data_IF_286613654730
#
_entry.id   IF_286613654730
#
_cell.length_a   1.000
_cell.length_b   1.000
_cell.length_c   1.000
_cell.angle_alpha   90.00
_cell.angle_beta   90.00
_cell.angle_gamma   90.00
#
_symmetry.space_group_name_H-M   'P 1'
#
loop_
_entity.id
_entity.type
_entity.pdbx_description
1 polymer ?
#
# COMPACT_ATOMS: atom_id res chain seq x y z
N UNK A 1 9.24 -9.80 11.97
CA UNK A 1 7.92 -9.37 10.97
C UNK A 1 7.73 -10.52 10.31
N UNK A 2 6.33 -11.19 10.38
CA UNK A 2 6.44 -12.38 9.07
C UNK A 2 4.79 -12.28 8.33
N UNK A 3 5.55 -12.19 6.90
CA UNK A 3 4.49 -11.93 6.10
C UNK A 3 3.72 -13.06 6.38
N UNK A 4 2.67 -13.09 5.75
CA UNK A 4 0.94 -13.70 5.89
C UNK A 4 0.91 -14.55 4.50
N UNK A 5 0.60 -15.84 4.46
CA UNK A 5 0.55 -16.92 3.08
C UNK A 5 -0.57 -16.67 2.49
N UNK A 6 -1.54 -15.23 2.83
CA UNK A 6 -2.87 -15.00 2.24
C UNK A 6 -3.19 -13.69 2.37
N UNK A 7 -3.41 -12.89 1.18
CA UNK A 7 -3.35 -11.30 1.21
C UNK A 7 -4.68 -11.07 1.26
N UNK A 8 -5.86 -12.34 2.24
CA UNK A 8 -7.41 -12.49 2.58
C UNK A 8 -7.79 -13.19 3.71
N UNK A 9 -8.11 -12.80 4.40
CA UNK A 9 -9.03 -13.83 5.51
C UNK A 9 -10.57 -13.65 4.92
N UNK A 10 -11.22 -14.84 4.69
CA UNK A 10 -12.94 -14.47 4.27
C UNK A 10 -12.93 -12.91 3.42
N UNK A 11 -13.97 -11.80 3.97
CA UNK A 11 -14.40 -10.88 3.31
C UNK A 11 -13.22 -9.42 3.66
N UNK A 12 -11.99 -9.78 4.59
CA UNK A 12 -11.23 -8.67 4.98
C UNK A 12 -10.00 -9.12 3.99
N UNK A 13 -9.75 -7.71 3.02
CA UNK A 13 -8.62 -7.06 2.23
C UNK A 13 -7.96 -6.15 3.04
N UNK A 14 -6.55 -6.29 3.19
CA UNK A 14 -5.62 -5.18 2.88
C UNK A 14 -5.41 -4.68 1.70
N UNK A 15 -5.43 -3.13 2.19
CA UNK A 15 -5.43 -2.08 0.51
C UNK A 15 -5.04 -1.01 1.15
N UNK A 16 -4.37 -0.51 -0.02
CA UNK A 16 -4.09 1.24 0.26
C UNK A 16 -4.74 1.86 -1.20
N UNK A 17 -5.39 2.99 -1.22
CA UNK A 17 -5.75 3.80 -2.18
C UNK A 17 -5.11 5.22 -2.00
N UNK A 18 -4.28 5.21 -3.61
CA UNK A 18 -3.53 6.92 -2.93
C UNK A 18 -4.35 7.66 -3.78
N UNK A 19 -4.36 8.67 -2.44
CA UNK A 19 -4.97 10.03 -2.95
C UNK A 19 -4.81 10.73 -4.03
N UNK A 20 -3.90 10.47 -4.95
CA UNK A 20 -3.67 10.83 -6.43
C UNK A 20 -3.55 10.16 -7.55
N UNK A 21 -3.64 10.58 -8.59
CA UNK A 21 -3.32 9.47 -9.78
C UNK A 21 -1.90 8.71 -9.64
N UNK A 22 -1.72 7.78 -9.30
CA UNK A 22 -0.70 6.89 -9.31
C UNK A 22 -0.63 5.80 -10.11
N UNK A 23 0.96 5.84 -11.08
CA UNK A 23 0.58 4.50 -11.86
C UNK A 23 0.48 3.53 -11.92
N UNK A 24 0.55 2.73 -10.55
CA UNK A 24 0.79 1.25 -9.85
C UNK A 24 -0.94 1.22 -9.72
N UNK A 25 -1.93 2.57 -9.65
CA UNK A 25 -3.36 1.56 -9.93
C UNK A 25 -4.20 2.46 -11.62
N UNK A 26 -4.72 1.39 -11.72
CA UNK A 26 -5.67 1.95 -12.72
C UNK A 26 -6.99 2.25 -12.47
N UNK A 27 -7.73 2.69 -13.59
CA UNK A 27 -9.52 3.50 -13.56
C UNK A 27 -9.97 2.35 -12.77
N UNK A 28 -10.11 0.98 -13.13
CA UNK A 28 -10.77 -0.42 -12.84
C UNK A 28 -10.25 -0.71 -11.18
N UNK A 29 -9.07 -0.58 -11.09
CA UNK A 29 -8.39 -0.86 -9.63
C UNK A 29 -8.42 0.45 -9.08
N UNK A 30 -8.42 1.02 -7.92
CA UNK A 30 -7.84 2.11 -7.96
C UNK A 30 -7.16 1.97 -6.45
N UNK A 31 -7.50 0.81 -5.98
CA UNK A 31 -6.28 0.14 -4.85
C UNK A 31 -5.37 -0.77 -5.02
N UNK A 32 -4.48 -0.65 -4.18
CA UNK A 32 -3.49 -1.58 -3.93
C UNK A 32 -3.27 -2.67 -2.99
N UNK A 33 -3.40 -4.40 -3.53
CA UNK A 33 -3.77 -4.82 -2.55
C UNK A 33 -2.52 -5.07 -1.65
N UNK A 34 -2.65 -5.18 -0.69
CA UNK A 34 -1.08 -5.36 0.31
C UNK A 34 -1.36 -6.27 1.18
N UNK A 35 -0.33 -7.13 1.38
CA UNK A 35 0.03 -8.83 2.49
C UNK A 35 0.13 -8.19 3.74
N UNK A 36 -0.63 -8.29 4.66
CA UNK A 36 -0.47 -8.59 5.96
C UNK A 36 1.01 -8.68 6.49
N UNK A 37 1.50 -8.29 7.58
CA UNK A 37 2.67 -8.94 8.07
C UNK A 37 2.66 -8.76 9.46
N UNK A 38 2.82 -9.89 10.08
CA UNK A 38 2.85 -9.64 12.15
C UNK A 38 4.01 -9.02 12.51
N UNK A 39 3.94 -8.37 13.74
CA UNK A 39 5.07 -7.71 14.40
C UNK A 39 5.16 -8.98 15.15
N UNK A 40 6.60 -9.31 15.61
CA UNK A 40 6.46 -10.70 16.77
C UNK A 40 6.89 -10.32 18.18
N UNK A 41 7.37 -8.83 17.94
CA UNK A 41 7.89 -8.02 19.08
C UNK A 41 6.53 -7.07 19.64
N UNK A 42 5.29 -7.04 19.13
CA UNK A 42 4.38 -5.96 19.52
C UNK A 42 2.90 -6.94 19.09
N UNK A 43 2.51 -7.59 18.06
CA UNK A 43 1.45 -8.20 17.90
C UNK A 43 0.91 -7.47 17.03
N UNK A 44 1.09 -6.46 16.39
CA UNK A 44 0.78 -5.94 15.34
C UNK A 44 0.64 -6.59 14.27
N UNK A 45 -0.65 -6.13 13.51
CA UNK A 45 -0.82 -6.70 12.31
C UNK A 45 -1.00 -5.39 10.91
N UNK A 46 0.03 -5.35 10.37
CA UNK A 46 0.59 -4.17 9.48
C UNK A 46 0.05 -4.73 7.98
N UNK A 47 -0.61 -4.13 7.51
CA UNK A 47 -0.75 -3.97 5.71
C UNK A 47 0.71 -3.40 5.32
N UNK A 48 1.41 -4.39 4.26
CA UNK A 48 2.38 -3.80 3.62
C UNK A 48 2.67 -3.94 2.39
N UNK A 49 3.20 -3.40 1.42
CA UNK A 49 2.65 -2.50 -0.33
C UNK A 49 4.27 -3.38 -0.32
N UNK A 50 4.18 -3.96 -1.61
CA UNK A 50 5.71 -4.94 -1.83
C UNK A 50 6.91 -3.32 -2.76
N UNK A 51 7.96 -3.39 -2.14
CA UNK A 51 9.17 -2.74 -2.39
C UNK A 51 9.52 -2.08 -3.52
N UNK A 52 9.18 -2.61 -4.34
CA UNK A 52 8.86 -2.22 -6.27
C UNK A 52 7.52 -1.54 -6.16
N UNK A 53 6.92 -1.85 -5.77
CA UNK A 53 5.52 -0.47 -5.94
C UNK A 53 5.63 0.79 -4.60
N UNK A 54 6.39 0.27 -3.34
CA UNK A 54 6.57 1.16 -2.72
C UNK A 54 7.43 2.36 -3.23
N UNK A 55 8.33 2.10 -3.81
CA UNK A 55 9.38 2.78 -4.45
C UNK A 55 8.73 4.20 -5.77
N UNK A 56 7.96 3.25 -6.63
CA UNK A 56 6.91 4.01 -7.37
C UNK A 56 5.79 4.85 -6.29
N UNK A 57 5.32 4.90 -5.69
CA UNK A 57 4.88 5.76 -4.86
C UNK A 57 5.66 6.60 -4.17
N UNK A 58 6.58 6.78 -3.58
CA UNK A 58 7.56 7.07 -3.05
C UNK A 58 7.87 8.45 -3.95
N UNK A 59 8.41 8.10 -4.84
CA UNK A 59 8.56 9.05 -6.39
C UNK A 59 7.46 9.98 -6.58
N UNK A 60 6.71 9.05 -6.99
CA UNK A 60 4.90 10.17 -7.10
C UNK A 60 4.96 11.25 -5.73
N UNK A 61 4.95 10.51 -4.61
CA UNK A 61 4.51 11.72 -3.31
C UNK A 61 5.27 12.77 -3.52
N UNK A 62 6.59 12.84 -3.91
CA UNK A 62 7.52 13.55 -3.99
C UNK A 62 6.92 14.40 -5.13
N UNK A 63 6.66 14.16 -6.30
CA UNK A 63 6.53 14.81 -7.43
C UNK A 63 5.30 15.80 -7.02
N UNK A 64 4.21 15.01 -6.57
CA UNK A 64 2.86 15.27 -5.67
C UNK A 64 3.02 16.52 -5.24
N UNK A 65 3.78 16.45 -3.98
CA UNK A 65 4.29 17.38 -3.09
C UNK A 65 5.18 18.77 -3.36
N UNK A 66 5.94 18.20 -4.72
CA UNK A 66 6.45 19.52 -5.09
C UNK A 66 5.38 20.54 -6.10
N UNK A 67 4.37 19.39 -6.63
CA UNK A 67 2.84 20.48 -7.03
C UNK A 67 2.12 21.05 -6.54
N UNK A 68 2.33 21.25 -4.40
CA UNK A 68 1.67 21.49 -3.87
C UNK A 68 0.39 21.08 -3.29
N UNK A 69 0.07 20.04 -4.11
CA UNK A 69 -1.06 19.37 -4.16
C UNK A 69 -1.16 18.69 -2.57
N UNK A 70 -1.83 19.04 -1.85
CA UNK A 70 -2.57 18.31 0.11
C UNK A 70 -2.68 17.09 -0.81
N UNK A 71 -1.47 16.12 -0.30
CA UNK A 71 -1.71 14.61 0.06
C UNK A 71 -1.96 13.93 1.08
#
# INVERSE_FOLDING_TARGET
MVKSRSKTGGYARYFWQPPWKSKTTGLLRPVLEATPWLCLDCGAVIAYIEDEKLQILREEFEEEKLKGVRT
#
